data_IF_874591722908
#
_entry.id   IF_874591722908
#
_cell.length_a   1.000
_cell.length_b   1.000
_cell.length_c   1.000
_cell.angle_alpha   90.00
_cell.angle_beta   90.00
_cell.angle_gamma   90.00
#
_symmetry.space_group_name_H-M   'P 1'
#
loop_
_entity.id
_entity.type
_entity.pdbx_description
1 polymer ?
#
# COMPACT_ATOMS: atom_id res chain seq x y z
N UNK A 1 -1.00 -14.36 -43.29
CA UNK A 1 -1.07 -13.39 -42.67
C UNK A 1 -2.77 -12.66 -41.48
N UNK A 2 -2.34 -13.49 -40.43
CA UNK A 2 -3.79 -13.59 -39.75
C UNK A 2 -4.10 -12.40 -38.91
N UNK A 3 -5.20 -11.64 -39.85
CA UNK A 3 -5.44 -9.97 -39.11
C UNK A 3 -6.36 -10.17 -37.38
N UNK A 4 -5.51 -9.42 -37.01
CA UNK A 4 -6.12 -9.75 -35.47
C UNK A 4 -7.27 -9.24 -35.37
N UNK A 5 -8.70 -9.93 -34.80
CA UNK A 5 -10.07 -9.73 -34.64
C UNK A 5 -10.47 -7.80 -34.19
N UNK A 6 -11.18 -7.50 -35.12
CA UNK A 6 -11.77 -6.18 -34.87
C UNK A 6 -11.93 -5.95 -33.21
N UNK A 7 -12.87 -6.81 -32.57
CA UNK A 7 -13.34 -7.23 -31.24
C UNK A 7 -12.44 -6.84 -30.42
N UNK A 8 -11.02 -7.34 -30.81
CA UNK A 8 -9.79 -7.19 -29.97
C UNK A 8 -9.34 -6.04 -29.92
N UNK A 9 -9.27 -5.12 -30.99
CA UNK A 9 -8.73 -3.59 -31.61
C UNK A 9 -9.88 -3.04 -30.40
N UNK A 10 -11.12 -2.99 -30.71
CA UNK A 10 -12.30 -2.24 -29.72
C UNK A 10 -12.43 -2.33 -28.32
N UNK A 11 -11.85 -3.54 -27.94
CA UNK A 11 -11.62 -3.39 -26.59
C UNK A 11 -9.95 -3.12 -25.91
N UNK A 12 -9.25 -3.18 -27.08
CA UNK A 12 -8.07 -2.15 -26.53
C UNK A 12 -7.74 -0.98 -26.29
N UNK A 13 -8.67 -0.32 -27.76
CA UNK A 13 -8.79 0.89 -28.18
C UNK A 13 -10.09 2.21 -26.83
N UNK A 14 -10.91 0.90 -26.43
CA UNK A 14 -11.63 1.51 -25.50
C UNK A 14 -11.17 1.18 -24.21
N UNK A 15 -10.04 1.51 -24.07
CA UNK A 15 -9.28 1.20 -22.76
C UNK A 15 -8.22 2.42 -22.59
N UNK A 16 -7.90 2.83 -23.61
CA UNK A 16 -6.62 3.36 -23.59
C UNK A 16 -6.54 4.64 -24.19
N UNK A 17 -6.55 6.19 -24.41
CA UNK A 17 -6.70 7.14 -24.94
C UNK A 17 -5.63 7.10 -26.17
N UNK A 18 -5.78 7.97 -27.65
CA UNK A 18 -4.49 7.96 -28.02
C UNK A 18 -3.27 8.60 -27.91
N UNK A 19 -3.49 9.28 -26.98
CA UNK A 19 -1.98 10.37 -26.28
C UNK A 19 -1.31 8.70 -25.43
N UNK A 20 -2.20 8.09 -24.82
CA UNK A 20 -1.79 7.44 -24.16
C UNK A 20 -0.77 5.99 -24.96
N UNK A 21 -1.03 5.79 -25.98
CA UNK A 21 -0.59 4.79 -26.78
C UNK A 21 0.62 5.59 -27.09
N UNK A 22 1.00 7.07 -27.86
CA UNK A 22 2.45 7.42 -28.29
C UNK A 22 3.32 7.96 -26.98
N UNK A 23 3.03 7.68 -25.57
CA UNK A 23 3.87 7.40 -24.51
C UNK A 23 4.37 6.15 -24.59
N UNK A 24 3.69 5.04 -24.69
CA UNK A 24 4.09 3.84 -24.84
C UNK A 24 5.40 3.61 -25.75
N UNK A 25 4.97 4.04 -26.63
CA UNK A 25 6.10 4.64 -28.38
C UNK A 25 7.28 4.81 -27.46
N UNK A 26 7.29 5.75 -26.86
CA UNK A 26 8.42 6.89 -27.10
C UNK A 26 9.40 6.72 -25.49
N UNK A 27 8.44 5.59 -24.53
CA UNK A 27 9.53 5.85 -23.25
C UNK A 27 9.74 3.96 -23.23
N UNK A 28 10.98 3.54 -23.12
CA UNK A 28 11.50 2.54 -22.38
C UNK A 28 11.02 1.95 -21.21
N UNK A 29 9.90 0.69 -21.75
CA UNK A 29 9.52 0.15 -20.91
C UNK A 29 9.95 -0.15 -19.39
N UNK A 30 9.55 0.30 -18.60
CA UNK A 30 9.00 -0.37 -17.38
C UNK A 30 7.39 -0.02 -16.82
N UNK A 31 6.64 -0.72 -17.76
CA UNK A 31 5.15 -0.92 -17.06
C UNK A 31 5.39 -2.15 -16.22
N UNK A 32 5.46 -2.16 -14.74
CA UNK A 32 5.17 -2.80 -14.17
C UNK A 32 3.83 -3.05 -13.75
N UNK A 33 3.43 -4.06 -13.48
CA UNK A 33 1.93 -4.40 -12.98
C UNK A 33 1.41 -3.40 -12.32
N UNK A 34 1.45 -2.03 -12.41
CA UNK A 34 1.27 -1.08 -11.61
C UNK A 34 1.44 0.22 -12.78
N UNK A 35 1.52 0.24 -13.52
CA UNK A 35 1.42 1.25 -14.50
C UNK A 35 0.45 2.52 -14.28
N UNK A 36 0.54 3.41 -13.90
CA UNK A 36 0.21 4.46 -13.00
C UNK A 36 -0.96 4.55 -13.17
N UNK A 37 -2.38 4.39 -12.61
CA UNK A 37 -3.25 4.68 -12.65
C UNK A 37 -3.57 6.22 -12.16
N UNK A 38 -2.91 6.82 -13.25
CA UNK A 38 -3.55 8.02 -14.05
C UNK A 38 -4.62 7.82 -14.59
N UNK A 39 -5.48 7.49 -14.13
CA UNK A 39 -6.68 7.31 -14.90
C UNK A 39 -7.12 8.90 -14.95
N UNK A 40 -7.39 9.65 -16.05
CA UNK A 40 -7.72 10.70 -15.95
C UNK A 40 -8.93 10.44 -15.86
N UNK A 41 -10.05 10.85 -15.50
CA UNK A 41 -11.29 11.24 -15.33
C UNK A 41 -12.21 9.83 -15.33
N UNK A 42 -12.16 9.07 -14.02
CA UNK A 42 -13.66 8.20 -13.70
C UNK A 42 -14.33 9.22 -12.80
N UNK A 43 -15.72 9.54 -13.19
CA UNK A 43 -16.56 10.49 -12.73
C UNK A 43 -16.84 10.20 -11.57
N UNK A 44 -16.85 8.96 -11.03
CA UNK A 44 -17.47 8.16 -9.74
C UNK A 44 -16.41 7.70 -8.97
N UNK A 45 -15.96 8.21 -7.65
CA UNK A 45 -14.69 7.78 -6.76
C UNK A 45 -15.51 7.78 -6.10
N UNK A 46 -15.37 6.11 -4.90
CA UNK A 46 -15.89 5.91 -3.61
C UNK A 46 -14.94 5.75 -2.58
N UNK A 47 -14.93 6.41 -1.29
CA UNK A 47 -14.29 6.71 -0.16
C UNK A 47 -15.11 5.44 0.71
N UNK A 48 -15.06 4.07 0.80
CA UNK A 48 -15.67 3.26 1.47
C UNK A 48 -15.38 3.03 2.69
N UNK A 49 -16.48 2.85 3.93
CA UNK A 49 -16.06 2.86 5.38
C UNK A 49 -17.22 1.52 5.85
N UNK A 50 -16.75 0.56 6.28
CA UNK A 50 -17.09 -0.43 7.05
C UNK A 50 -16.33 -0.93 8.05
N UNK A 51 -17.66 -0.67 9.25
CA UNK A 51 -17.30 -0.87 10.62
C UNK A 51 -17.94 -2.14 11.28
N UNK A 52 -18.04 -2.49 12.05
CA UNK A 52 -18.58 -3.80 12.89
C UNK A 52 -18.83 -3.32 14.68
N UNK A 53 -19.90 -3.54 15.04
CA UNK A 53 -20.41 -3.11 16.28
C UNK A 53 -21.78 -4.67 16.54
N UNK A 54 -20.62 -4.98 17.89
CA UNK A 54 -22.26 -6.42 18.25
C UNK A 54 -22.20 -6.95 17.52
N UNK A 55 -21.07 -7.56 16.47
CA UNK A 55 -21.05 -8.71 15.34
C UNK A 55 -22.03 -7.99 14.40
N UNK A 56 -22.66 -7.11 14.16
CA UNK A 56 -23.08 -6.57 13.01
C UNK A 56 -22.18 -5.73 11.88
N UNK A 57 -22.13 -5.78 10.70
CA UNK A 57 -21.69 -4.60 9.83
C UNK A 57 -22.46 -3.25 9.60
N UNK A 58 -21.65 -2.52 9.32
CA UNK A 58 -21.86 -1.15 9.07
C UNK A 58 -21.16 -0.83 7.84
N UNK A 59 -21.80 0.15 7.27
CA UNK A 59 -21.26 0.93 5.83
C UNK A 59 -21.12 2.19 5.59
N UNK A 60 -20.52 2.93 5.32
CA UNK A 60 -20.64 4.25 5.09
C UNK A 60 -19.63 4.66 3.71
N UNK A 61 -20.67 5.07 2.81
CA UNK A 61 -20.01 5.45 1.12
C UNK A 61 -19.68 7.19 1.25
N UNK A 62 -18.72 7.19 0.75
CA UNK A 62 -18.45 8.87 0.73
C UNK A 62 -18.21 9.26 -0.90
N UNK A 63 -18.91 10.12 -1.82
CA UNK A 63 -18.69 10.30 -3.26
C UNK A 63 -18.35 11.95 -3.07
N UNK A 64 -17.26 12.72 -3.59
CA UNK A 64 -17.10 13.89 -3.31
C UNK A 64 -17.58 14.66 -2.15
N UNK A 65 -17.09 14.08 -0.92
CA UNK A 65 -17.43 14.84 0.24
C UNK A 65 -18.83 14.47 1.08
N UNK A 66 -19.94 14.04 0.07
CA UNK A 66 -21.02 13.45 0.33
C UNK A 66 -21.20 12.30 0.57
N UNK A 67 -22.23 12.05 1.98
CA UNK A 67 -22.16 10.43 2.28
C UNK A 67 -23.62 10.12 1.38
N UNK A 68 -22.85 8.71 1.31
CA UNK A 68 -24.20 7.74 0.36
C UNK A 68 -24.34 6.24 1.04
N UNK A 69 -25.41 6.33 0.81
CA UNK A 69 -25.84 4.68 1.37
C UNK A 69 -25.58 3.93 0.23
N UNK A 70 -25.41 2.66 0.69
CA UNK A 70 -24.65 1.61 0.12
C UNK A 70 -26.06 1.37 -1.07
N UNK A 71 -27.40 1.31 -0.75
CA UNK A 71 -28.21 0.55 -1.42
C UNK A 71 -28.80 2.11 -2.68
N UNK A 72 -28.16 3.09 -2.66
CA UNK A 72 -28.11 4.09 -3.93
C UNK A 72 -26.97 3.89 -4.56
N UNK A 73 -25.93 3.56 -4.03
CA UNK A 73 -24.66 3.51 -4.71
C UNK A 73 -24.52 2.34 -5.96
N UNK A 74 -25.25 1.29 -5.01
CA UNK A 74 -25.41 -0.16 -6.05
C UNK A 74 -26.15 -0.29 -7.48
N UNK A 75 -26.92 0.72 -7.64
CA UNK A 75 -27.64 0.67 -9.07
C UNK A 75 -26.89 1.55 -10.11
N UNK A 76 -26.29 2.55 -9.41
CA UNK A 76 -24.97 3.50 -10.43
C UNK A 76 -24.04 2.29 -10.17
N UNK A 77 -23.79 1.75 -9.80
CA UNK A 77 -22.63 0.71 -9.99
C UNK A 77 -22.19 0.20 -11.38
N UNK A 78 -20.79 1.02 -12.26
CA UNK A 78 -20.63 0.38 -13.41
C UNK A 78 -18.74 0.37 -13.08
N UNK A 79 -18.32 -1.06 -13.41
CA UNK A 79 -17.34 -1.76 -13.10
C UNK A 79 -16.29 -0.97 -14.09
N UNK A 80 -17.19 0.05 -15.60
CA UNK A 80 -15.77 0.46 -16.09
C UNK A 80 -15.74 2.06 -15.51
N UNK A 81 -16.59 2.37 -15.05
CA UNK A 81 -16.67 3.74 -14.50
C UNK A 81 -16.89 4.12 -12.96
N UNK A 82 -16.65 4.25 -12.29
CA UNK A 82 -17.09 3.49 -10.78
C UNK A 82 -15.87 2.74 -10.41
N UNK A 83 -15.44 3.28 -9.32
CA UNK A 83 -14.44 2.21 -8.43
C UNK A 83 -14.43 3.15 -6.78
N UNK A 84 -13.68 2.09 -5.91
CA UNK A 84 -13.40 2.50 -4.36
C UNK A 84 -11.87 3.08 -4.38
N UNK A 85 -11.71 4.22 -4.21
CA UNK A 85 -10.70 4.74 -4.01
C UNK A 85 -9.64 4.43 -2.98
N UNK A 86 -10.55 4.21 -2.07
CA UNK A 86 -10.21 3.59 -0.31
C UNK A 86 -11.35 2.74 0.09
N UNK A 87 -10.61 1.99 0.75
CA UNK A 87 -11.75 0.81 1.76
C UNK A 87 -11.27 1.44 3.49
N UNK A 88 -11.97 1.80 4.21
CA UNK A 88 -11.43 1.68 5.60
C UNK A 88 -12.02 0.41 6.35
N UNK A 89 -11.28 0.01 7.03
CA UNK A 89 -11.76 -1.22 7.88
C UNK A 89 -11.73 -0.86 9.82
N UNK A 90 -12.48 -1.01 10.08
CA UNK A 90 -12.15 -0.81 11.81
C UNK A 90 -13.71 -1.38 12.59
N UNK A 91 -13.30 -1.06 14.21
CA UNK A 91 -14.35 -0.89 14.81
C UNK A 91 -14.97 -0.04 15.37
N UNK A 92 -16.26 -0.05 15.55
CA UNK A 92 -16.84 1.02 15.78
C UNK A 92 -17.38 0.75 17.40
N UNK A 93 -17.46 1.89 18.46
CA UNK A 93 -17.52 1.82 19.58
C UNK A 93 -19.07 1.81 20.09
N UNK A 94 -20.33 2.30 18.89
CA UNK A 94 -21.49 2.54 19.03
C UNK A 94 -22.17 2.95 17.85
N UNK A 95 -23.38 3.07 17.77
CA UNK A 95 -23.86 3.72 16.38
C UNK A 95 -23.07 4.88 15.75
N UNK A 96 -22.16 4.83 14.93
CA UNK A 96 -21.59 6.02 14.54
C UNK A 96 -22.36 6.69 13.33
N UNK A 97 -21.89 8.55 13.65
CA UNK A 97 -22.83 8.95 12.90
C UNK A 97 -22.58 8.71 11.28
N UNK A 98 -23.69 8.50 10.01
CA UNK A 98 -22.76 8.50 8.84
C UNK A 98 -23.01 6.74 8.64
N UNK A 99 -22.73 5.67 9.79
CA UNK A 99 -22.90 4.57 9.21
C UNK A 99 -24.39 4.07 9.03
N UNK A 100 -24.66 3.11 8.48
CA UNK A 100 -25.91 1.98 8.30
C UNK A 100 -25.43 0.94 8.35
N UNK A 101 -26.27 0.36 8.98
CA UNK A 101 -26.68 -1.47 8.83
C UNK A 101 -26.64 -1.54 8.01
N UNK A 102 -25.86 -2.93 7.56
CA UNK A 102 -25.46 -3.48 6.44
C UNK A 102 -26.13 -5.09 6.20
N UNK A 103 -26.94 -5.43 5.31
CA UNK A 103 -27.41 -6.35 5.59
C UNK A 103 -26.17 -7.55 4.94
N UNK A 104 -26.42 -8.90 4.69
CA UNK A 104 -25.33 -9.95 4.46
C UNK A 104 -25.83 -9.77 2.94
N UNK A 105 -26.89 -9.77 2.29
CA UNK A 105 -26.67 -9.24 0.97
C UNK A 105 -26.52 -8.34 0.12
N UNK A 106 -26.05 -7.25 1.01
CA UNK A 106 -25.23 -5.95 0.37
C UNK A 106 -23.59 -6.38 0.98
N UNK A 107 -23.52 -6.76 1.86
CA UNK A 107 -21.95 -7.19 1.75
C UNK A 107 -21.47 -8.05 0.94
N UNK A 108 -22.19 -9.37 0.62
CA UNK A 108 -21.64 -10.20 -0.89
C UNK A 108 -22.20 -9.36 -2.00
N UNK A 109 -23.18 -8.12 -2.18
CA UNK A 109 -22.80 -7.16 -3.47
C UNK A 109 -21.72 -6.27 -3.66
N UNK A 110 -21.18 -5.94 -2.06
CA UNK A 110 -20.30 -5.58 -2.01
C UNK A 110 -18.66 -6.24 -2.44
N UNK A 111 -18.45 -7.19 -1.83
CA UNK A 111 -17.52 -7.95 -2.11
C UNK A 111 -17.27 -8.44 -3.89
N UNK A 112 -18.69 -8.67 -4.17
CA UNK A 112 -18.29 -8.65 -5.84
C UNK A 112 -17.83 -7.39 -6.61
N UNK A 113 -18.15 -6.20 -6.49
CA UNK A 113 -17.73 -5.01 -6.58
C UNK A 113 -16.37 -4.95 -6.27
N UNK A 114 -16.09 -5.19 -5.25
CA UNK A 114 -14.87 -4.51 -4.81
C UNK A 114 -13.66 -6.43 -5.63
N UNK A 115 -14.30 -7.58 -5.76
CA UNK A 115 -13.57 -8.64 -6.69
C UNK A 115 -13.41 -8.02 -8.35
N UNK A 116 -14.51 -7.21 -8.56
CA UNK A 116 -14.54 -6.90 -10.40
C UNK A 116 -13.45 -5.93 -10.09
N UNK A 117 -12.78 -4.88 -9.45
CA UNK A 117 -12.23 -3.47 -9.66
C UNK A 117 -10.31 -4.09 -9.48
N UNK A 118 -10.24 -5.61 -9.18
CA UNK A 118 -9.00 -6.22 -9.61
C UNK A 118 -8.28 -5.60 -8.69
N UNK A 119 -7.26 -4.58 -9.35
CA UNK A 119 -6.02 -3.79 -8.58
C UNK A 119 -6.33 -2.20 -8.24
N UNK A 120 -7.43 -1.87 -9.03
CA UNK A 120 -7.84 -0.89 -8.86
C UNK A 120 -8.39 0.24 -7.65
N UNK A 121 -8.24 -0.50 -6.54
CA UNK A 121 -8.22 -0.05 -5.04
C UNK A 121 -7.02 0.79 -5.25
N UNK A 122 -6.92 2.50 -4.91
CA UNK A 122 -5.85 2.95 -4.62
C UNK A 122 -5.24 2.59 -2.89
N UNK A 123 -6.30 2.51 -2.01
CA UNK A 123 -6.06 1.91 -0.53
C UNK A 123 -6.85 1.44 0.52
N UNK A 124 -6.29 0.48 1.07
CA UNK A 124 -6.67 -0.34 1.84
C UNK A 124 -6.21 0.14 3.17
N UNK A 125 -7.42 0.13 4.65
CA UNK A 125 -6.82 0.50 5.76
C UNK A 125 -7.02 -0.18 6.76
N UNK A 126 -6.97 -1.29 7.81
CA UNK A 126 -7.15 -2.10 8.49
C UNK A 126 -7.06 -1.36 9.97
N UNK A 127 -7.71 -0.99 11.05
CA UNK A 127 -7.15 0.15 12.21
C UNK A 127 -7.63 -1.24 13.41
N UNK A 128 -8.14 -2.26 13.28
CA UNK A 128 -8.46 -3.03 14.84
C UNK A 128 -8.21 -4.59 14.67
N UNK A 129 -7.80 -5.21 16.03
CA UNK A 129 -7.47 -6.52 16.32
C UNK A 129 -9.05 -7.27 16.02
N UNK A 130 -9.71 -6.89 16.86
CA UNK A 130 -10.98 -7.49 16.59
C UNK A 130 -11.91 -7.91 15.82
N UNK A 131 -11.50 -7.49 14.53
CA UNK A 131 -12.22 -8.19 13.06
C UNK A 131 -11.96 -8.46 11.93
N UNK A 132 -10.51 -9.29 12.10
CA UNK A 132 -9.49 -9.82 11.11
C UNK A 132 -10.85 -10.55 10.46
N UNK A 133 -11.35 -11.49 11.34
CA UNK A 133 -12.01 -12.65 10.13
C UNK A 133 -13.00 -11.85 9.07
N UNK A 134 -13.33 -10.86 10.04
CA UNK A 134 -14.73 -10.63 8.50
C UNK A 134 -13.71 -9.25 7.40
N UNK A 135 -12.38 -8.75 7.93
CA UNK A 135 -11.71 -8.02 6.89
C UNK A 135 -10.78 -9.25 6.14
N UNK A 136 -10.84 -10.76 5.98
CA UNK A 136 -10.31 -11.47 5.61
C UNK A 136 -11.64 -11.47 4.67
N UNK A 137 -12.59 -11.81 4.60
CA UNK A 137 -13.38 -11.85 3.21
C UNK A 137 -13.35 -10.91 2.55
N UNK A 138 -13.28 -9.41 2.88
CA UNK A 138 -12.62 -8.34 1.69
C UNK A 138 -11.13 -8.81 1.60
N UNK A 139 -10.22 -8.50 1.78
CA UNK A 139 -8.87 -9.06 1.27
C UNK A 139 -9.01 -10.19 0.17
N UNK A 140 -9.87 -11.02 0.51
CA UNK A 140 -9.60 -12.74 -0.25
C UNK A 140 -10.16 -12.38 -1.78
N UNK A 141 -11.37 -11.56 -1.80
CA UNK A 141 -12.04 -10.61 -2.89
C UNK A 141 -11.64 -9.98 -3.70
N UNK A 142 -10.01 -9.25 -3.07
CA UNK A 142 -9.62 -8.31 -3.12
C UNK A 142 -8.40 -8.49 -4.63
N UNK A 143 -8.07 -8.09 -5.66
CA UNK A 143 -7.03 -8.26 -6.28
C UNK A 143 -5.59 -7.70 -6.31
N UNK A 144 -5.69 -6.76 -5.23
CA UNK A 144 -4.40 -5.84 -4.73
C UNK A 144 -4.79 -4.46 -4.72
N UNK A 145 -4.21 -3.93 -3.89
CA UNK A 145 -4.61 -2.40 -3.70
C UNK A 145 -2.64 -1.60 -4.12
N UNK A 146 -2.73 -0.15 -4.24
CA UNK A 146 -1.51 0.34 -4.55
C UNK A 146 -1.30 0.78 -3.04
N UNK A 147 -1.71 0.82 -1.77
CA UNK A 147 -1.38 1.54 -0.63
C UNK A 147 -2.13 0.20 0.54
N UNK A 148 -2.02 -0.68 1.15
CA UNK A 148 -2.06 -1.67 2.10
C UNK A 148 -1.62 -0.69 3.24
N UNK A 149 -2.45 -0.96 3.92
CA UNK A 149 -2.20 -0.19 5.16
C UNK A 149 -2.81 -1.39 6.56
N UNK A 150 -1.97 -1.94 7.52
CA UNK A 150 -2.63 -2.68 8.24
C UNK A 150 -2.19 -2.20 10.06
N UNK A 151 -3.16 -1.64 10.26
CA UNK A 151 -2.57 -0.87 11.74
C UNK A 151 -2.79 -1.71 13.43
N UNK A 152 -2.73 -3.11 13.56
CA UNK A 152 -3.63 -4.08 14.07
C UNK A 152 -2.63 -5.31 13.90
N UNK A 153 -2.43 -6.22 14.85
CA UNK A 153 -2.25 -7.29 14.43
C UNK A 153 -2.60 -8.25 13.22
N UNK A 154 -1.86 -8.85 12.47
CA UNK A 154 -2.61 -9.79 11.57
C UNK A 154 -2.04 -11.08 11.54
N UNK A 155 -1.73 -11.54 12.67
CA UNK A 155 -1.44 -13.21 12.59
C UNK A 155 -2.54 -14.15 11.84
N UNK A 156 -4.15 -13.70 12.49
CA UNK A 156 -5.46 -13.94 11.73
C UNK A 156 -5.24 -14.30 9.77
N UNK A 157 -4.67 -13.00 9.52
CA UNK A 157 -4.64 -12.57 8.24
C UNK A 157 -3.87 -12.51 7.70
N UNK A 158 -2.81 -13.44 8.29
CA UNK A 158 -1.29 -13.68 7.67
C UNK A 158 -1.47 -14.79 5.96
N UNK A 159 -1.66 -15.51 6.36
CA UNK A 159 -2.06 -16.65 4.51
C UNK A 159 -2.70 -15.71 3.54
N UNK A 160 -3.45 -14.64 4.17
CA UNK A 160 -4.20 -13.82 3.17
C UNK A 160 -3.71 -12.92 2.45
N UNK A 161 -2.71 -12.11 3.33
CA UNK A 161 -1.77 -10.65 3.68
C UNK A 161 -0.47 -11.51 2.50
N UNK A 162 0.21 -12.45 2.75
CA UNK A 162 1.41 -13.02 2.30
C UNK A 162 1.15 -13.39 0.93
N UNK A 163 -0.51 -14.19 0.57
CA UNK A 163 -0.27 -14.45 -0.55
C UNK A 163 -0.73 -12.87 -1.61
N UNK A 164 -1.91 -11.98 -1.00
CA UNK A 164 -1.67 -10.68 -1.63
C UNK A 164 -0.20 -10.28 -2.14
N UNK A 165 0.55 -9.99 -1.46
CA UNK A 165 1.57 -9.29 -1.76
C UNK A 165 2.61 -10.15 -2.69
N UNK A 166 2.75 -11.32 -2.67
CA UNK A 166 3.01 -12.41 -3.15
C UNK A 166 2.61 -12.60 -4.77
N UNK A 167 1.19 -12.25 -4.47
CA UNK A 167 0.92 -12.09 -6.02
C UNK A 167 1.20 -10.82 -6.57
N UNK A 168 2.11 -9.55 -6.43
CA UNK A 168 2.48 -8.41 -6.68
C UNK A 168 1.38 -7.73 -6.73
N UNK A 169 0.29 -7.37 -5.64
CA UNK A 169 -0.94 -7.19 -4.92
C UNK A 169 -0.95 -6.14 -4.48
N UNK A 170 0.24 -5.76 -4.19
CA UNK A 170 0.72 -4.49 -3.30
C UNK A 170 1.60 -3.83 -3.86
N UNK A 171 1.82 -2.30 -3.89
CA UNK A 171 2.70 -1.54 -4.22
C UNK A 171 3.56 -0.51 -3.09
N UNK A 172 2.61 -0.57 -2.51
CA UNK A 172 2.74 0.00 -1.00
C UNK A 172 2.62 -0.01 0.24
N UNK A 173 2.83 -0.92 1.29
CA UNK A 173 2.89 -1.84 2.51
C UNK A 173 3.45 -0.83 3.64
N UNK A 174 2.31 -0.82 4.19
CA UNK A 174 2.06 -0.76 6.34
C UNK A 174 1.68 -1.62 6.78
N UNK A 175 2.65 -1.70 7.82
CA UNK A 175 2.38 -2.68 9.14
C UNK A 175 2.49 -1.95 10.38
N UNK A 176 1.87 -1.98 11.20
CA UNK A 176 1.81 -0.63 12.68
C UNK A 176 2.29 -1.88 13.63
N UNK A 177 1.74 -3.17 13.60
CA UNK A 177 2.05 -3.76 14.50
C UNK A 177 2.54 -5.41 14.95
N UNK A 178 3.43 -5.61 15.50
CA UNK A 178 4.60 -7.16 16.07
C UNK A 178 3.22 -7.91 16.68
N UNK A 179 3.71 -9.17 16.82
CA UNK A 179 4.74 -9.80 15.91
C UNK A 179 4.51 -9.98 14.25
N UNK A 180 5.37 -9.79 13.62
CA UNK A 180 5.29 -9.92 12.32
C UNK A 180 5.85 -11.46 11.91
N UNK A 181 5.35 -12.01 10.75
CA UNK A 181 5.46 -13.49 10.41
C UNK A 181 6.39 -13.73 9.74
N UNK A 182 6.74 -15.05 9.51
CA UNK A 182 8.54 -15.08 9.13
C UNK A 182 8.74 -15.35 7.74
N UNK A 183 7.36 -15.28 6.87
CA UNK A 183 7.80 -15.26 5.67
C UNK A 183 7.42 -13.80 5.13
N UNK A 184 7.60 -13.06 5.91
CA UNK A 184 7.71 -11.28 5.58
C UNK A 184 8.74 -10.95 4.93
N UNK A 185 10.10 -11.50 5.82
CA UNK A 185 11.08 -10.99 4.46
C UNK A 185 11.45 -11.97 3.05
N UNK A 186 11.37 -12.91 3.13
CA UNK A 186 11.32 -13.60 1.71
C UNK A 186 10.59 -13.08 0.68
N UNK A 187 8.88 -12.92 1.36
CA UNK A 187 7.80 -12.28 0.37
C UNK A 187 8.24 -10.83 -0.10
N UNK A 188 8.93 -10.02 0.59
CA UNK A 188 8.72 -8.52 0.49
C UNK A 188 10.25 -8.40 -0.30
N UNK A 189 11.61 -9.30 -0.26
CA UNK A 189 12.72 -9.09 -0.95
C UNK A 189 12.34 -9.80 -2.56
N UNK A 190 11.53 -10.93 -2.42
CA UNK A 190 10.92 -10.90 -4.01
C UNK A 190 10.18 -9.88 -4.32
N UNK A 191 8.88 -9.41 -4.25
CA UNK A 191 8.41 -8.27 -4.58
C UNK A 191 9.29 -7.09 -4.90
N UNK A 192 10.06 -6.88 -4.23
CA UNK A 192 11.14 -5.78 -4.44
C UNK A 192 11.84 -6.15 -5.53
N UNK A 193 12.77 -7.04 -5.49
CA UNK A 193 13.41 -7.99 -7.19
C UNK A 193 12.45 -7.96 -8.35
N UNK A 194 11.38 -7.93 -8.16
CA UNK A 194 10.66 -7.93 -8.87
C UNK A 194 9.66 -6.97 -9.36
N UNK A 195 9.64 -5.73 -8.89
CA UNK A 195 9.56 -4.15 -9.10
C UNK A 195 8.04 -3.90 -8.01
N UNK A 196 7.02 -4.81 -7.84
CA UNK A 196 6.00 -4.98 -7.65
C UNK A 196 5.77 -4.06 -6.34
N UNK A 197 6.96 -3.72 -5.28
CA UNK A 197 6.50 -3.21 -4.05
C UNK A 197 7.30 -1.78 -4.18
N UNK A 198 7.33 -0.76 -4.28
CA UNK A 198 8.21 0.34 -4.16
C UNK A 198 8.45 0.70 -2.78
N UNK A 199 7.21 1.16 -1.91
CA UNK A 199 7.06 1.17 -0.54
C UNK A 199 7.00 0.57 0.55
N UNK A 200 7.64 0.20 1.49
CA UNK A 200 7.20 -0.34 2.73
C UNK A 200 7.26 1.10 4.18
N UNK A 201 6.77 0.16 4.62
CA UNK A 201 6.39 1.36 6.45
C UNK A 201 6.01 0.10 7.32
N UNK A 202 7.27 0.19 7.99
CA UNK A 202 7.19 -1.22 9.17
C UNK A 202 7.09 -0.10 10.71
N UNK A 203 6.55 -0.60 11.88
CA UNK A 203 6.52 -0.39 12.95
C UNK A 203 6.93 -1.50 13.94
N UNK A 204 8.24 -1.45 14.33
CA UNK A 204 8.71 -2.50 15.54
C UNK A 204 8.37 -1.93 17.01
N UNK A 205 7.68 -3.15 17.97
CA UNK A 205 7.92 -3.33 19.27
C UNK A 205 9.11 -3.73 19.65
N UNK A 206 9.37 -3.55 21.05
CA UNK A 206 10.19 -4.49 21.70
C UNK A 206 10.86 -5.58 21.67
N UNK A 207 9.71 -6.55 21.33
CA UNK A 207 9.33 -7.94 21.62
C UNK A 207 9.90 -8.73 20.62
N UNK A 208 10.50 -8.28 19.24
CA UNK A 208 10.45 -9.01 18.08
C UNK A 208 12.27 -8.67 17.80
N UNK A 209 13.03 -9.39 18.22
CA UNK A 209 14.25 -9.32 18.03
C UNK A 209 15.16 -9.86 16.65
N UNK A 210 14.55 -11.24 16.20
CA UNK A 210 15.59 -12.12 15.49
C UNK A 210 14.94 -11.37 14.19
N UNK A 211 13.27 -11.36 13.53
CA UNK A 211 12.69 -10.70 12.22
C UNK A 211 12.86 -9.18 12.29
N UNK A 212 12.79 -8.41 13.32
CA UNK A 212 13.46 -7.19 13.14
C UNK A 212 14.86 -6.99 12.44
N UNK A 213 15.93 -7.82 13.30
CA UNK A 213 17.21 -7.70 12.67
C UNK A 213 17.30 -7.76 11.11
N UNK A 214 16.83 -8.99 10.66
CA UNK A 214 16.66 -9.99 9.68
C UNK A 214 16.03 -8.56 8.81
N UNK A 215 14.79 -7.95 9.16
CA UNK A 215 14.11 -6.78 8.18
C UNK A 215 15.17 -5.48 7.69
N UNK A 216 15.59 -5.38 8.91
CA UNK A 216 16.33 -4.30 8.71
C UNK A 216 17.66 -4.35 8.25
N UNK A 217 18.38 -5.42 8.23
CA UNK A 217 19.10 -5.92 7.15
C UNK A 217 19.10 -5.99 5.44
N UNK A 218 17.56 -6.57 5.48
CA UNK A 218 17.13 -6.88 4.05
C UNK A 218 17.02 -5.38 3.95
N UNK A 219 16.73 -4.81 4.49
CA UNK A 219 16.22 -2.69 4.00
C UNK A 219 17.84 -1.88 3.74
N UNK A 220 18.81 -2.36 4.69
CA UNK A 220 20.20 -1.84 4.11
C UNK A 220 20.35 -2.23 3.30
N UNK A 221 20.81 -3.91 2.67
CA UNK A 221 20.81 -4.45 1.67
C UNK A 221 20.78 -3.64 0.12
N UNK A 222 19.32 -3.71 0.35
CA UNK A 222 18.52 -2.92 -1.02
C UNK A 222 18.68 -1.67 -0.66
N UNK A 223 19.08 -0.63 -0.08
CA UNK A 223 19.53 0.87 0.16
C UNK A 223 20.93 0.81 -0.14
N UNK A 224 21.23 -0.19 -0.03
CA UNK A 224 23.06 0.15 -0.49
C UNK A 224 23.02 -0.59 -2.22
N UNK A 225 22.55 -1.32 -2.46
CA UNK A 225 22.18 -2.15 -3.98
C UNK A 225 21.54 -0.94 -5.21
N UNK A 226 20.97 0.22 -4.13
CA UNK A 226 19.91 1.23 -5.01
C UNK A 226 18.34 0.78 -5.84
N UNK A 227 18.06 -0.99 -5.13
CA UNK A 227 17.23 -1.45 -6.18
C UNK A 227 15.67 -0.61 -5.76
N UNK A 228 15.11 0.52 -4.92
CA UNK A 228 13.54 1.01 -4.81
C UNK A 228 13.63 2.56 -4.92
N UNK A 229 12.27 2.77 -4.42
CA UNK A 229 11.90 4.08 -3.90
C UNK A 229 12.16 5.01 -2.52
N UNK A 230 11.11 4.14 -1.73
CA UNK A 230 10.87 4.40 -0.29
C UNK A 230 11.15 3.55 0.45
N UNK A 231 12.02 3.23 2.09
CA UNK A 231 11.79 2.62 2.88
C UNK A 231 11.22 3.67 3.97
N UNK A 232 10.42 3.05 4.99
CA UNK A 232 10.41 3.58 6.47
C UNK A 232 10.42 2.56 7.45
N UNK A 233 11.61 2.33 7.72
CA UNK A 233 11.77 1.50 9.01
C UNK A 233 11.33 2.48 10.08
N UNK A 234 10.58 1.76 11.27
CA UNK A 234 10.92 2.49 12.80
C UNK A 234 10.86 1.62 13.75
N UNK A 235 11.89 1.44 13.80
CA UNK A 235 12.95 0.49 15.06
C UNK A 235 13.37 1.51 16.16
N UNK A 236 13.77 0.60 17.26
CA UNK A 236 13.77 0.73 18.68
C UNK A 236 15.47 0.94 18.47
N UNK A 237 15.97 1.96 19.31
CA UNK A 237 17.48 2.31 19.53
C UNK A 237 18.26 1.34 19.71
N UNK A 238 18.17 0.10 20.33
CA UNK A 238 19.22 -0.63 20.68
C UNK A 238 19.65 -1.29 18.68
N UNK A 239 18.90 -1.57 17.89
CA UNK A 239 19.03 -2.12 16.52
C UNK A 239 19.94 -1.13 15.60
N UNK A 240 20.21 0.44 16.48
CA UNK A 240 21.04 0.95 15.38
C UNK A 240 22.36 0.99 14.86
N UNK A 241 22.80 -0.55 15.87
CA UNK A 241 24.40 -1.01 15.15
C UNK A 241 23.95 -1.60 13.92
N UNK A 242 22.91 -1.84 13.56
CA UNK A 242 22.68 -2.66 12.20
C UNK A 242 22.79 -1.61 10.78
N UNK A 243 22.71 -0.29 11.21
CA UNK A 243 23.17 1.02 10.08
C UNK A 243 23.96 1.25 10.23
N UNK A 244 25.38 0.56 10.07
CA UNK A 244 26.89 1.21 10.52
C UNK A 244 27.19 0.75 8.74
N UNK A 245 26.65 -0.41 8.37
CA UNK A 245 27.16 -0.06 6.71
C UNK A 245 26.24 0.89 6.02
N UNK A 246 25.05 1.12 6.31
CA UNK A 246 24.57 2.86 5.25
C UNK A 246 25.91 3.80 5.87
N UNK A 247 25.95 3.83 7.34
CA UNK A 247 27.16 5.28 7.73
C UNK A 247 28.83 5.02 6.70
N UNK A 248 29.14 4.22 6.62
CA UNK A 248 30.25 3.43 5.80
C UNK A 248 30.42 3.54 4.99
N UNK A 249 28.92 3.23 3.87
CA UNK A 249 29.23 3.57 2.51
C UNK A 249 29.15 4.82 1.93
N UNK A 250 27.62 5.35 2.72
CA UNK A 250 26.90 6.72 2.41
C UNK A 250 27.97 8.02 2.70
N UNK A 251 27.92 8.89 1.99
CA UNK A 251 28.53 10.39 2.41
C UNK A 251 27.93 10.94 3.02
N UNK A 252 28.22 11.04 4.51
CA UNK A 252 27.31 12.37 5.48
C UNK A 252 27.32 13.93 4.93
N UNK A 253 26.17 13.72 4.85
CA UNK A 253 26.14 15.61 4.65
C UNK A 253 25.58 16.11 5.85
N UNK A 254 26.00 16.80 6.17
CA UNK A 254 25.89 18.07 7.35
C UNK A 254 24.62 18.95 6.53
N UNK A 255 23.41 19.03 7.18
CA UNK A 255 22.38 19.79 6.94
C UNK A 255 22.59 21.21 7.60
N UNK A 256 22.94 22.07 7.08
CA UNK A 256 23.25 23.46 7.48
C UNK A 256 21.64 23.79 7.08
N UNK A 257 21.01 23.86 8.29
CA UNK A 257 20.33 25.08 8.78
C UNK A 257 18.71 24.66 8.48
N UNK A 258 17.68 23.82 8.57
CA UNK A 258 16.43 23.83 8.89
C UNK A 258 16.19 23.70 10.32
N UNK A 259 15.06 23.96 10.79
CA UNK A 259 14.75 23.85 12.10
C UNK A 259 14.28 22.66 12.75
N UNK A 260 14.80 21.73 12.15
CA UNK A 260 14.56 20.43 12.66
C UNK A 260 15.85 19.61 12.58
N UNK A 261 16.95 19.74 13.84
CA UNK A 261 17.69 19.12 14.13
C UNK A 261 17.65 17.63 14.57
N UNK A 262 16.97 17.08 13.81
CA UNK A 262 16.67 15.65 14.30
C UNK A 262 16.92 14.72 13.06
N UNK A 263 17.43 14.97 12.39
CA UNK A 263 17.88 14.25 10.43
C UNK A 263 19.55 14.47 10.61
N UNK A 264 19.40 13.19 10.08
CA UNK A 264 21.20 12.65 9.69
C UNK A 264 20.85 12.27 8.23
N UNK A 265 21.45 13.32 7.07
CA UNK A 265 21.31 13.02 6.11
C UNK A 265 22.50 12.14 5.98
N UNK A 266 22.15 11.73 4.58
CA UNK A 266 23.74 10.71 3.81
C UNK A 266 23.10 11.38 2.47
N UNK A 267 24.39 10.78 1.50
CA UNK A 267 23.67 11.10 -0.10
C UNK A 267 25.25 9.99 -0.50
N UNK A 268 24.68 9.77 -1.18
CA UNK A 268 25.52 8.93 -2.52
C UNK A 268 26.41 9.62 -3.33
N UNK A 269 27.83 9.49 -2.66
CA UNK A 269 28.88 9.92 -3.83
C UNK A 269 28.35 9.80 -5.25
N UNK A 270 28.45 10.68 -6.17
CA UNK A 270 27.90 10.49 -7.77
C UNK A 270 26.84 10.44 -8.18
N UNK A 271 25.72 10.20 -7.60
CA UNK A 271 24.53 9.74 -7.88
C UNK A 271 23.27 11.32 -7.64
N UNK A 272 22.14 11.77 -8.12
CA UNK A 272 20.62 12.69 -7.21
C UNK A 272 19.73 11.56 -6.22
N UNK A 273 20.69 10.95 -5.97
CA UNK A 273 20.13 9.87 -4.41
C UNK A 273 20.76 10.41 -2.42
N UNK A 274 19.42 10.88 -2.50
CA UNK A 274 19.36 11.25 -0.52
C UNK A 274 18.78 10.80 0.38
N UNK A 275 19.06 10.00 1.07
CA UNK A 275 19.08 9.28 2.35
C UNK A 275 18.51 10.15 3.34
N UNK A 276 17.64 10.09 3.72
CA UNK A 276 17.11 10.87 4.89
C UNK A 276 17.25 9.91 6.04
N UNK A 277 18.04 9.93 7.37
CA UNK A 277 18.26 8.98 8.79
C UNK A 277 17.15 10.23 9.66
N UNK A 278 16.09 9.72 10.25
CA UNK A 278 15.47 10.38 11.42
C UNK A 278 15.79 10.13 12.48
N UNK A 279 16.32 10.67 13.61
CA UNK A 279 15.81 10.17 14.70
C UNK A 279 14.72 10.25 15.31
N UNK A 280 13.50 9.64 15.70
CA UNK A 280 12.55 10.11 15.73
C UNK A 280 12.03 10.06 17.21
N UNK A 281 12.25 10.96 17.98
CA UNK A 281 12.43 11.08 19.83
C UNK A 281 13.62 9.50 20.43
N UNK A 282 13.30 9.28 21.48
CA UNK A 282 14.42 8.82 22.14
C UNK A 282 14.73 8.01 22.39
N UNK A 283 13.74 6.61 21.49
CA UNK A 283 13.27 5.44 21.12
C UNK A 283 13.24 4.66 19.85
N UNK A 284 13.12 5.90 18.37
CA UNK A 284 12.74 4.96 17.13
C UNK A 284 13.49 5.71 16.49
N UNK A 285 14.25 4.74 15.74
CA UNK A 285 14.32 5.31 13.79
C UNK A 285 13.43 5.62 12.56
N UNK A 286 13.57 6.42 11.75
CA UNK A 286 12.32 6.48 10.86
C UNK A 286 14.10 6.81 9.38
N UNK A 287 13.81 6.08 8.57
CA UNK A 287 14.36 5.77 7.45
C UNK A 287 13.56 6.57 6.20
N UNK A 288 14.24 7.75 5.60
CA UNK A 288 13.17 7.64 4.49
C UNK A 288 14.22 8.26 3.13
N UNK A 289 13.94 7.15 2.25
CA UNK A 289 14.23 7.34 0.94
C UNK A 289 13.51 7.97 -0.22
N UNK A 290 14.36 8.62 -0.96
CA UNK A 290 13.24 9.20 -2.39
C UNK A 290 14.19 9.53 -3.08
N UNK A 291 14.27 8.72 -4.47
CA UNK A 291 15.37 9.29 -5.52
C UNK A 291 14.45 10.77 -6.26
N UNK A 292 15.71 11.53 -6.08
CA UNK A 292 15.10 13.02 -7.04
C UNK A 292 14.50 12.47 -8.33
N UNK A 293 13.40 13.26 -8.74
CA UNK A 293 13.29 13.18 -10.23
C UNK A 293 13.72 14.35 -10.57
N UNK A 294 14.38 14.37 -11.28
CA UNK A 294 14.88 15.46 -12.01
C UNK A 294 14.10 16.10 -12.95
#
# INVERSE_FOLDING_TARGET
>A
MESIPAVFIERVTGILSRETLYVLDDAQAILGRWALLSIPNLSNSFDLSIGIYNGKKFSRCKSDGRSLDLVDVFPMWNSATCHFKKIKLYALHGPAEGFKPMTEKEFSALKKMIANQRRRIFKIQIYDKGLIDNFVDVLEVCGGSEILYIGTNMTRAAPIVEKLISDGGVCELSLLQAPFPEWLVPTLTTQFGLGNLTSIRLYFGYNDSELCERLIHMAVNHILKQEHENYLLVCPEKYAHLLHPLQSQLKYVSSQSTSFSQYLHYSHPGKNMMVNCRLESYRYFSYRWKRHFC
#
